data_IF_240406231192
#
_entry.id   IF_240406231192
#
_cell.length_a   1.000
_cell.length_b   1.000
_cell.length_c   1.000
_cell.angle_alpha   90.00
_cell.angle_beta   90.00
_cell.angle_gamma   90.00
#
_symmetry.space_group_name_H-M   'P 1'
#
loop_
_entity.id
_entity.type
_entity.pdbx_description
1 polymer ?
#
# COMPACT_ATOMS: atom_id res chain seq x y z
N UNK A 1 -19.59 -5.50 -5.61
CA UNK A 1 -18.69 -5.90 -4.20
C UNK A 1 -17.22 -5.83 -4.76
N UNK A 2 -16.10 -5.15 -4.37
CA UNK A 2 -14.94 -6.07 -4.78
C UNK A 2 -13.83 -5.32 -4.08
N UNK A 3 -14.37 -4.83 -3.14
CA UNK A 3 -13.27 -4.37 -2.16
C UNK A 3 -13.24 -5.15 -1.08
N UNK A 4 -12.72 -5.74 -0.53
CA UNK A 4 -12.67 -6.53 1.47
C UNK A 4 -11.80 -5.48 2.23
N UNK A 5 -10.95 -4.98 2.04
CA UNK A 5 -10.54 -4.18 3.10
C UNK A 5 -9.11 -3.18 2.86
N UNK A 6 -9.45 -1.51 3.05
CA UNK A 6 -7.89 -0.78 2.42
C UNK A 6 -7.32 -0.73 3.58
N UNK A 7 -5.95 -0.56 3.08
CA UNK A 7 -5.25 0.31 4.37
C UNK A 7 -4.36 1.30 4.16
N UNK A 8 -4.65 2.24 4.68
CA UNK A 8 -4.11 3.70 4.20
C UNK A 8 -2.73 4.01 5.60
N UNK A 9 -1.86 3.69 4.99
CA UNK A 9 -0.72 3.39 6.01
C UNK A 9 0.33 4.69 5.92
N UNK A 10 1.35 5.67 7.17
CA UNK A 10 1.75 6.71 6.65
C UNK A 10 0.81 8.27 6.38
N UNK A 11 -0.11 8.06 6.53
CA UNK A 11 -0.95 8.85 6.40
C UNK A 11 -1.12 10.04 7.15
N UNK A 12 -0.57 11.67 6.18
CA UNK A 12 -0.51 12.72 6.79
C UNK A 12 -1.85 13.53 7.19
N UNK A 13 -2.04 14.02 8.28
CA UNK A 13 -2.97 14.76 8.95
C UNK A 13 -3.95 15.69 7.88
N UNK A 14 -3.30 16.12 6.96
CA UNK A 14 -3.72 16.29 5.72
C UNK A 14 -4.80 15.18 4.78
N UNK A 15 -4.05 14.19 4.49
CA UNK A 15 -5.09 13.29 4.35
C UNK A 15 -6.26 12.66 5.40
N UNK A 16 -6.30 12.90 6.59
CA UNK A 16 -7.43 12.82 7.04
C UNK A 16 -8.39 13.85 7.10
N UNK A 17 -8.01 14.73 6.56
CA UNK A 17 -8.94 15.98 6.40
C UNK A 17 -9.52 15.57 5.48
N UNK A 18 -9.10 15.52 4.12
CA UNK A 18 -9.70 15.13 2.94
C UNK A 18 -10.34 13.57 3.08
N UNK A 19 -10.04 13.07 3.80
CA UNK A 19 -10.65 11.73 3.85
C UNK A 19 -12.44 12.06 4.44
N UNK A 20 -12.27 13.06 5.78
CA UNK A 20 -13.51 13.55 5.76
C UNK A 20 -14.07 14.07 4.78
N UNK A 21 -14.18 14.64 4.23
CA UNK A 21 -14.92 15.04 2.86
C UNK A 21 -15.58 14.08 2.12
N UNK A 22 -14.38 12.99 1.67
CA UNK A 22 -14.84 11.97 0.72
C UNK A 22 -15.31 11.08 1.41
N UNK A 23 -15.56 10.91 2.58
CA UNK A 23 -16.70 9.85 3.06
C UNK A 23 -18.10 10.46 3.07
N UNK A 24 -18.48 11.76 2.84
CA UNK A 24 -19.60 12.44 2.72
C UNK A 24 -20.49 11.61 1.21
N UNK A 25 -19.87 10.98 0.52
CA UNK A 25 -19.74 11.12 -0.88
C UNK A 25 -19.87 8.83 -1.17
N UNK A 26 -19.43 8.45 -0.04
CA UNK A 26 -19.67 7.10 -0.05
C UNK A 26 -20.27 6.17 0.84
N UNK A 27 -20.63 4.93 0.65
CA UNK A 27 -21.64 4.16 1.03
C UNK A 27 -20.94 3.83 2.64
N UNK A 28 -22.12 3.96 3.37
CA UNK A 28 -21.14 3.09 5.14
C UNK A 28 -20.44 1.87 4.99
N UNK A 29 -21.04 0.79 4.27
CA UNK A 29 -20.23 -0.02 4.36
C UNK A 29 -19.28 -0.23 3.69
N UNK A 30 -18.43 0.73 2.91
CA UNK A 30 -17.51 0.88 1.81
C UNK A 30 -16.19 1.70 3.22
N UNK A 31 -17.05 2.60 3.75
CA UNK A 31 -16.43 3.45 4.98
C UNK A 31 -15.87 2.72 5.47
N UNK A 32 -16.27 1.99 6.16
CA UNK A 32 -16.13 0.71 7.80
C UNK A 32 -15.21 -0.65 6.85
N UNK A 33 -14.76 -0.29 5.95
CA UNK A 33 -13.62 -1.54 4.98
C UNK A 33 -12.34 -0.48 5.10
N UNK A 34 -12.31 0.64 4.89
CA UNK A 34 -11.23 1.82 4.96
C UNK A 34 -10.30 1.91 6.76
N UNK A 35 -9.35 1.59 6.53
CA UNK A 35 -8.67 1.72 7.86
C UNK A 35 -7.36 2.66 7.52
N UNK A 36 -7.28 3.85 8.73
CA UNK A 36 -6.44 5.29 8.13
C UNK A 36 -5.33 4.86 9.23
N UNK A 37 -4.12 4.86 9.23
CA UNK A 37 -2.89 4.67 10.72
C UNK A 37 -2.04 5.86 10.06
N UNK A 38 -1.51 6.49 11.29
CA UNK A 38 -0.50 7.59 10.88
C UNK A 38 0.63 6.82 11.37
N UNK A 39 1.94 7.87 11.22
CA UNK A 39 3.30 7.09 11.30
C UNK A 39 3.59 6.90 12.38
N UNK A 40 2.49 6.94 13.56
CA UNK A 40 2.68 6.62 15.20
C UNK A 40 1.58 5.49 15.72
N UNK A 41 1.17 4.99 14.34
CA UNK A 41 0.03 3.48 14.76
C UNK A 41 0.80 2.58 14.16
N UNK A 42 1.69 2.42 13.87
CA UNK A 42 2.46 1.11 13.12
C UNK A 42 2.23 -0.05 13.97
N UNK A 43 1.73 -0.33 14.79
CA UNK A 43 1.66 -1.20 15.81
C UNK A 43 0.38 -1.78 15.52
N UNK A 44 -0.68 -0.86 15.61
CA UNK A 44 -2.00 -1.06 15.65
C UNK A 44 -2.28 -1.21 13.84
N UNK A 45 -1.80 -1.13 13.21
CA UNK A 45 -1.68 -1.56 11.72
C UNK A 45 -1.48 -2.81 11.44
N UNK A 46 -0.03 -3.49 12.56
CA UNK A 46 0.32 -4.71 12.01
C UNK A 46 -0.75 -5.45 13.09
N UNK A 47 -1.62 -5.17 14.06
CA UNK A 47 -1.96 -5.90 14.44
C UNK A 47 -3.46 -6.11 14.08
N UNK A 48 -3.73 -5.46 13.28
CA UNK A 48 -5.08 -4.97 12.46
C UNK A 48 -4.56 -6.34 10.65
N UNK A 49 -3.48 -6.30 10.84
CA UNK A 49 -2.48 -6.51 9.36
C UNK A 49 -2.76 -8.41 9.66
N UNK A 50 -2.05 -8.38 10.41
CA UNK A 50 -1.90 -9.86 11.37
C UNK A 50 -2.77 -10.70 11.38
N UNK A 51 -4.32 -10.02 11.55
CA UNK A 51 -5.15 -10.91 11.54
C UNK A 51 -5.93 -11.34 10.30
N UNK A 52 -5.17 -10.78 8.87
CA UNK A 52 -5.98 -10.92 7.58
C UNK A 52 -4.73 -11.79 6.93
N UNK A 53 -3.57 -11.50 7.01
CA UNK A 53 -2.84 -11.57 5.76
C UNK A 53 -1.39 -12.48 7.69
N UNK A 54 -0.59 -13.00 6.86
CA UNK A 54 0.32 -13.86 7.50
C UNK A 54 1.81 -12.93 7.19
N UNK A 55 2.49 -12.73 8.05
CA UNK A 55 3.79 -11.91 8.02
C UNK A 55 4.58 -12.52 6.39
N UNK A 56 4.62 -13.94 6.41
CA UNK A 56 5.24 -14.06 4.76
C UNK A 56 4.89 -13.53 3.37
N UNK A 57 3.25 -12.59 3.44
CA UNK A 57 3.15 -12.50 2.69
C UNK A 57 2.84 -11.20 2.13
N UNK A 58 3.67 -10.50 3.13
CA UNK A 58 3.86 -9.10 3.19
C UNK A 58 5.20 -8.66 3.12
N UNK A 59 5.48 -8.01 2.28
CA UNK A 59 6.90 -7.11 2.01
C UNK A 59 7.71 -6.58 2.91
N UNK A 60 9.03 -7.03 3.23
CA UNK A 60 9.77 -6.74 3.89
C UNK A 60 9.90 -4.80 3.92
N UNK A 61 9.87 -4.15 2.94
CA UNK A 61 9.25 -2.44 3.19
C UNK A 61 7.77 -2.47 2.96
N UNK A 62 7.20 -2.83 3.76
CA UNK A 62 6.40 -2.75 4.22
C UNK A 62 6.02 -3.45 5.92
N UNK A 63 7.05 -3.99 6.39
CA UNK A 63 7.29 -4.27 7.72
C UNK A 63 6.85 -6.01 8.09
N UNK A 64 6.64 -6.81 6.72
CA UNK A 64 6.53 -8.23 6.93
C UNK A 64 7.67 -8.92 6.80
N UNK A 65 7.80 -10.31 6.56
CA UNK A 65 9.24 -10.80 5.84
C UNK A 65 8.80 -11.42 4.90
N UNK A 66 8.06 -11.30 3.70
CA UNK A 66 8.09 -11.87 2.54
C UNK A 66 9.48 -11.40 1.45
N UNK A 67 10.05 -12.60 1.09
CA UNK A 67 10.99 -12.51 0.42
C UNK A 67 10.69 -12.23 -1.31
N UNK A 68 10.21 -11.30 -1.76
CA UNK A 68 9.64 -11.07 -2.85
C UNK A 68 9.63 -9.34 -3.31
N UNK A 69 9.47 -8.76 -4.58
CA UNK A 69 9.89 -7.46 -4.82
C UNK A 69 8.48 -7.31 -6.01
N UNK A 70 8.02 -5.95 -4.62
CA UNK A 70 6.66 -5.54 -5.40
C UNK A 70 6.84 -5.13 -7.16
N UNK A 71 5.81 -5.32 -7.96
CA UNK A 71 5.55 -5.17 -9.21
C UNK A 71 5.09 -4.58 -9.42
N UNK A 72 4.73 -4.06 -9.96
CA UNK A 72 3.65 -3.11 -10.77
C UNK A 72 2.84 -3.99 -11.71
N UNK A 73 2.02 -3.91 -12.04
CA UNK A 73 0.90 -5.13 -12.65
C UNK A 73 1.01 -4.92 -14.51
N UNK A 74 1.33 -3.68 -14.62
CA UNK A 74 1.72 -3.55 -16.35
C UNK A 74 3.14 -3.31 -16.61
N UNK A 75 3.93 -3.27 -15.50
CA UNK A 75 5.59 -3.45 -16.07
C UNK A 75 5.84 -4.59 -16.71
N UNK A 76 6.20 -4.77 -17.82
CA UNK A 76 6.97 -6.05 -18.16
C UNK A 76 7.98 -6.60 -17.17
N UNK A 77 8.03 -7.98 -17.16
CA UNK A 77 9.00 -8.82 -16.23
C UNK A 77 10.61 -8.77 -16.28
N UNK A 78 10.68 -7.85 -17.89
CA UNK A 78 12.01 -7.03 -18.21
C UNK A 78 12.63 -6.06 -17.25
N UNK A 79 11.05 -5.03 -17.44
CA UNK A 79 11.50 -3.99 -16.45
C UNK A 79 11.30 -3.99 -14.65
N UNK A 80 12.24 -4.09 -14.29
CA UNK A 80 12.73 -4.17 -13.01
C UNK A 80 12.63 -2.93 -12.25
N UNK A 81 11.67 -2.41 -10.84
CA UNK A 81 11.51 -0.80 -10.91
C UNK A 81 12.37 -1.92 -9.07
N UNK A 82 13.53 -0.75 -9.42
CA UNK A 82 14.22 -0.79 -8.11
C UNK A 82 13.49 0.52 -7.03
N UNK A 83 13.30 0.14 -6.21
CA UNK A 83 12.43 0.74 -4.67
C UNK A 83 13.26 1.49 -4.09
N UNK A 84 14.64 0.78 -4.11
CA UNK A 84 15.75 1.90 -3.42
C UNK A 84 16.14 2.75 -3.67
N UNK A 85 16.06 3.49 -5.25
CA UNK A 85 16.76 4.23 -5.66
C UNK A 85 15.25 5.41 -5.35
N UNK A 86 16.01 6.52 -5.28
CA UNK A 86 14.99 7.70 -4.78
C UNK A 86 14.54 8.26 -6.06
N UNK A 87 13.35 9.00 -6.47
CA UNK A 87 12.77 9.89 -7.65
C UNK A 87 13.20 10.78 -7.98
N UNK A 88 13.77 11.61 -9.10
CA UNK A 88 13.24 10.56 -9.90
C UNK A 88 14.48 9.71 -10.45
N UNK A 89 13.98 8.73 -11.40
CA UNK A 89 15.19 7.69 -11.63
C UNK A 89 14.73 7.50 -12.71
N UNK A 90 15.98 6.72 -14.00
CA UNK A 90 15.73 5.94 -15.44
C UNK A 90 15.64 4.94 -15.29
N UNK A 91 14.68 4.59 -15.87
CA UNK A 91 13.82 2.99 -15.61
C UNK A 91 14.82 2.10 -16.67
N UNK A 92 15.74 1.54 -16.84
CA UNK A 92 16.60 0.88 -17.71
C UNK A 92 15.62 0.51 -18.97
N UNK A 93 16.43 0.77 -20.27
CA UNK A 93 15.46 0.91 -21.34
C UNK A 93 15.29 -0.63 -21.67
N UNK A 94 14.33 -0.67 -22.02
CA UNK A 94 13.76 -2.49 -22.57
C UNK A 94 14.03 -2.66 -23.39
N UNK A 95 15.02 -3.69 -23.82
CA UNK A 95 15.78 -4.23 -25.00
C UNK A 95 14.80 -4.89 -25.52
N UNK A 96 14.12 -4.50 -26.57
CA UNK A 96 13.33 -4.81 -27.66
C UNK A 96 13.73 -5.56 -28.54
N UNK A 97 13.71 -6.63 -28.73
CA UNK A 97 14.63 -7.48 -29.75
C UNK A 97 13.93 -6.90 -30.92
#
# INVERSE_FOLDING_TARGET
EMVYKVFVINAPSMFKSCWKIVKTFMDPVTINKVKMFSASEVQLFFNELNMIAHDDMIPSSFGGKANFTIRLSDVPSECSIDLTKSYPYTLPEASYF
#
